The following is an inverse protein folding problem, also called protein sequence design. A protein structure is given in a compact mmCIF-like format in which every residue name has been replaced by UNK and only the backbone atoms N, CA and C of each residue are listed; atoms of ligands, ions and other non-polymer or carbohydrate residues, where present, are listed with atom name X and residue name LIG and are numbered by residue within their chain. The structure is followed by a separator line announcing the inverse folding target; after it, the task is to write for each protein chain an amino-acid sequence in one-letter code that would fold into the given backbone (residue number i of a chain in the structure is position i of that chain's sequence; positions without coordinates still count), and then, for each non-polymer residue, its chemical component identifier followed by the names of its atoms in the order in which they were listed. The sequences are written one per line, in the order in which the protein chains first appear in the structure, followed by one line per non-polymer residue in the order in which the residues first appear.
data_IF_403561457452
#
_entry.id   IF_403561457452
#
_cell.length_a   1.000
_cell.length_b   1.000
_cell.length_c   1.000
_cell.angle_alpha   90.00
_cell.angle_beta   90.00
_cell.angle_gamma   90.00
#
_symmetry.space_group_name_H-M   'P 1'
#
loop_
_entity.id
_entity.type
_entity.pdbx_description
1 polymer ?
#
# COMPACT_ATOMS: atom_id res chain seq x y z
N UNK A 1 32.92 21.03 -19.65
CA UNK A 1 32.94 21.33 -18.51
C UNK A 1 33.08 22.66 -17.57
N UNK A 2 31.94 23.47 -18.19
CA UNK A 2 31.62 24.51 -17.75
C UNK A 2 30.12 24.41 -17.20
N UNK A 3 29.12 23.34 -18.21
CA UNK A 3 27.77 23.40 -18.12
C UNK A 3 27.22 22.31 -16.84
N UNK A 4 27.98 21.07 -16.39
CA UNK A 4 27.80 20.48 -15.18
C UNK A 4 27.51 20.98 -14.18
N UNK A 5 28.73 21.76 -14.01
CA UNK A 5 28.72 23.03 -12.77
C UNK A 5 27.44 23.57 -12.28
N UNK A 6 26.71 24.03 -13.56
CA UNK A 6 25.50 24.78 -13.27
C UNK A 6 24.35 23.98 -12.72
N UNK A 7 23.90 22.70 -14.17
CA UNK A 7 22.97 22.05 -13.53
C UNK A 7 22.55 21.58 -12.51
N UNK A 8 23.90 21.40 -11.57
CA UNK A 8 23.36 20.76 -9.92
C UNK A 8 23.12 21.77 -9.15
N UNK A 9 23.33 22.56 -8.97
CA UNK A 9 22.49 24.27 -8.21
C UNK A 9 21.43 24.11 -8.75
N UNK A 10 21.34 24.26 -9.67
CA UNK A 10 19.91 24.43 -10.60
C UNK A 10 18.92 23.62 -10.32
N UNK A 11 19.24 22.23 -10.35
CA UNK A 11 18.42 21.03 -10.03
C UNK A 11 17.79 21.59 -8.35
N UNK A 12 18.91 21.24 -7.46
CA UNK A 12 18.64 21.79 -6.10
C UNK A 12 17.24 22.90 -5.98
N UNK A 13 17.90 23.80 -6.68
CA UNK A 13 17.07 25.00 -6.19
C UNK A 13 15.52 24.78 -6.87
N UNK A 14 15.22 24.50 -8.26
CA UNK A 14 13.83 23.62 -8.31
C UNK A 14 13.45 23.07 -7.43
N UNK A 15 14.20 21.39 -6.93
CA UNK A 15 13.66 20.93 -6.40
C UNK A 15 13.06 21.94 -4.71
N UNK A 16 14.03 22.12 -4.10
CA UNK A 16 13.70 23.45 -3.06
C UNK A 16 12.88 24.13 -3.35
N UNK A 17 12.48 24.85 -4.59
CA UNK A 17 11.44 25.81 -4.70
C UNK A 17 9.98 25.06 -4.85
N UNK A 18 10.21 24.08 -5.15
CA UNK A 18 8.65 23.50 -5.23
C UNK A 18 8.16 22.95 -3.83
N UNK A 19 9.08 22.30 -3.07
CA UNK A 19 8.71 22.15 -2.14
C UNK A 19 8.32 23.45 -0.97
N UNK A 20 9.23 24.22 -1.28
CA UNK A 20 8.70 25.63 -0.30
C UNK A 20 7.85 26.34 -0.96
N UNK A 21 7.33 26.02 -2.55
CA UNK A 21 5.49 26.87 -2.61
C UNK A 21 4.87 26.04 -1.71
N UNK A 22 4.95 24.22 -2.23
CA UNK A 22 4.02 23.28 -1.51
C UNK A 22 3.93 24.12 0.25
N UNK A 23 4.55 23.79 0.41
CA UNK A 23 4.47 23.85 2.34
C UNK A 23 3.87 25.33 2.24
N UNK A 24 4.85 26.63 1.47
CA UNK A 24 4.13 28.02 1.68
C UNK A 24 2.73 28.23 1.68
N UNK A 25 1.89 27.64 0.51
CA UNK A 25 0.61 27.32 -0.17
C UNK A 25 -0.58 26.85 1.02
N UNK A 26 -0.02 26.35 1.36
CA UNK A 26 -0.59 25.34 2.52
C UNK A 26 -0.44 26.26 3.72
N UNK A 27 0.16 26.80 3.88
CA UNK A 27 0.43 27.71 5.52
C UNK A 27 -0.32 28.74 5.40
N UNK A 28 -0.61 29.32 3.41
CA UNK A 28 -1.68 30.52 3.41
C UNK A 28 -2.87 30.09 3.38
N UNK A 29 -2.72 29.09 2.90
CA UNK A 29 -4.82 28.63 2.66
C UNK A 29 -5.51 27.95 4.34
N UNK A 30 -4.11 28.13 5.16
CA UNK A 30 -4.61 27.57 6.51
C UNK A 30 -5.06 28.77 7.18
N UNK A 31 -3.88 29.91 7.01
CA UNK A 31 -4.07 31.46 7.34
C UNK A 31 -5.30 31.93 7.06
N UNK A 32 -5.58 31.79 5.54
CA UNK A 32 -6.65 32.57 5.00
C UNK A 32 -8.16 32.27 5.35
N UNK A 33 -7.94 30.30 5.69
CA UNK A 33 -9.49 29.96 6.90
C UNK A 33 -9.60 30.27 8.20
N UNK A 34 -8.85 30.78 8.83
CA UNK A 34 -8.70 31.27 9.99
C UNK A 34 -9.43 32.68 10.56
N UNK A 35 -8.27 33.40 9.28
CA UNK A 35 -8.87 34.54 8.80
C UNK A 35 -10.41 34.73 8.83
N UNK A 36 -10.86 34.28 7.84
CA UNK A 36 -12.53 34.33 7.08
C UNK A 36 -13.19 33.90 7.93
N UNK A 37 -12.68 33.47 9.71
CA UNK A 37 -13.73 33.34 10.36
C UNK A 37 -14.60 31.77 9.91
N UNK A 38 -14.34 30.82 9.53
CA UNK A 38 -15.05 29.54 8.82
C UNK A 38 -14.72 28.87 10.23
N UNK A 39 -16.14 28.79 10.38
CA UNK A 39 -16.18 28.20 11.75
C UNK A 39 -15.04 26.66 11.67
N UNK A 40 -14.51 26.38 12.41
CA UNK A 40 -13.49 25.08 13.09
C UNK A 40 -14.45 23.63 12.96
N UNK A 41 -15.84 24.16 13.13
CA UNK A 41 -17.15 23.09 13.07
C UNK A 41 -16.56 22.45 11.94
N UNK A 42 -16.94 23.05 10.77
CA UNK A 42 -16.68 22.59 9.04
C UNK A 42 -16.06 21.16 8.96
N UNK A 43 -14.57 21.67 9.71
CA UNK A 43 -13.00 20.33 9.74
C UNK A 43 -13.39 19.47 11.16
N UNK A 44 -14.48 19.49 11.59
CA UNK A 44 -14.64 18.52 13.01
C UNK A 44 -16.13 17.68 12.61
N UNK A 45 -16.82 18.36 11.84
CA UNK A 45 -18.04 17.60 11.10
C UNK A 45 -17.83 16.75 10.37
N UNK A 46 -17.82 15.83 10.63
CA UNK A 46 -18.38 13.97 9.98
C UNK A 46 -17.81 13.27 10.06
N UNK A 47 -17.73 12.98 11.59
CA UNK A 47 -17.13 11.18 11.61
C UNK A 47 -15.74 10.74 11.48
N UNK A 48 -15.18 9.86 12.59
CA UNK A 48 -14.40 9.23 12.42
C UNK A 48 -14.64 7.90 11.42
N UNK A 49 -14.33 8.29 9.78
CA UNK A 49 -14.16 7.40 8.94
C UNK A 49 -12.83 6.59 9.68
N UNK A 50 -13.54 5.79 9.81
CA UNK A 50 -12.67 4.40 9.98
C UNK A 50 -11.86 4.26 8.55
N UNK A 51 -10.99 4.89 8.19
CA UNK A 51 -10.42 4.92 7.08
C UNK A 51 -9.60 3.57 7.48
N UNK A 52 -9.58 2.47 7.30
CA UNK A 52 -9.23 0.97 7.81
C UNK A 52 -7.19 1.17 6.87
N UNK A 53 -6.58 1.70 7.76
CA UNK A 53 -5.07 1.74 7.87
C UNK A 53 -5.09 1.64 6.32
N UNK A 54 -4.70 1.96 5.12
CA UNK A 54 -4.16 1.23 4.28
C UNK A 54 -2.27 -0.02 4.07
N UNK A 55 -1.74 0.63 4.84
CA UNK A 55 -0.90 -0.20 5.57
C UNK A 55 -1.39 -1.40 6.46
N UNK A 56 -2.40 -1.61 7.18
CA UNK A 56 -3.41 -2.75 7.61
C UNK A 56 -3.31 -3.55 6.31
N UNK A 57 -4.12 -3.11 5.67
CA UNK A 57 -4.73 -4.13 4.57
C UNK A 57 -3.44 -4.56 3.85
N UNK A 58 -2.70 -4.25 3.67
CA UNK A 58 -1.03 -4.27 2.62
C UNK A 58 -0.45 -5.22 3.58
N UNK A 59 -0.40 -5.57 5.20
CA UNK A 59 0.47 -6.76 5.86
C UNK A 59 -0.52 -7.01 6.30
N UNK A 60 -1.79 -7.60 5.97
CA UNK A 60 -3.20 -8.66 6.25
C UNK A 60 -2.94 -9.83 4.72
N UNK A 61 -2.99 -8.22 3.55
CA UNK A 61 -3.26 -9.15 2.33
C UNK A 61 -1.50 -10.19 1.69
N UNK A 62 -0.61 -9.68 2.58
CA UNK A 62 0.85 -9.86 2.26
C UNK A 62 1.59 -11.25 3.19
N UNK A 63 0.68 -11.56 4.58
CA UNK A 63 0.76 -12.45 5.19
C UNK A 63 0.52 -13.68 4.73
N UNK A 64 -1.27 -13.43 4.18
CA UNK A 64 -2.27 -14.18 3.82
C UNK A 64 -1.39 -15.14 2.81
N UNK A 65 -1.13 -14.09 1.90
CA UNK A 65 0.22 -14.41 0.76
C UNK A 65 1.12 -15.52 1.17
N UNK A 66 1.80 -14.95 1.83
CA UNK A 66 3.18 -15.67 2.24
C UNK A 66 2.79 -17.05 2.72
N UNK A 67 1.85 -17.13 4.01
CA UNK A 67 1.19 -18.22 4.22
C UNK A 67 0.50 -19.15 3.24
N UNK A 68 -0.22 -18.70 2.52
CA UNK A 68 -0.52 -19.71 0.81
C UNK A 68 0.12 -20.21 0.63
N UNK A 69 1.19 -19.52 0.07
CA UNK A 69 2.85 -19.92 -0.61
C UNK A 69 3.20 -21.15 0.23
N UNK A 70 3.43 -20.82 1.64
CA UNK A 70 4.12 -21.94 2.46
C UNK A 70 3.51 -23.27 2.55
N UNK A 71 1.94 -22.88 2.79
CA UNK A 71 1.06 -24.53 2.65
C UNK A 71 1.39 -24.80 1.49
N UNK A 72 1.17 -24.01 0.34
CA UNK A 72 0.88 -24.49 -1.24
C UNK A 72 2.28 -25.80 -1.38
N UNK A 73 3.52 -25.16 -0.76
CA UNK A 73 4.34 -26.05 -1.17
C UNK A 73 4.31 -27.00 -0.07
N UNK A 74 3.96 -26.97 1.13
CA UNK A 74 3.75 -28.70 1.67
C UNK A 74 3.08 -29.22 0.98
N UNK A 75 1.80 -28.71 0.43
CA UNK A 75 0.79 -30.37 -0.02
C UNK A 75 1.50 -30.22 -0.95
N UNK A 76 1.93 -29.50 -2.14
CA UNK A 76 2.75 -29.91 -3.30
C UNK A 76 3.77 -31.41 -3.06
N UNK A 77 4.47 -30.80 -2.51
CA UNK A 77 5.66 -31.89 -1.78
C UNK A 77 5.01 -33.72 -1.37
N UNK A 78 3.84 -33.24 -0.66
CA UNK A 78 2.93 -34.46 -0.59
C UNK A 78 2.27 -35.07 -1.65
N UNK A 79 1.70 -33.89 -2.89
CA UNK A 79 1.16 -34.69 -4.08
C UNK A 79 2.40 -35.08 -4.63
N UNK A 80 3.51 -34.58 -4.53
CA UNK A 80 4.11 -35.06 -5.27
C UNK A 80 4.89 -37.04 -5.46
N UNK A 81 5.12 -36.65 -3.72
CA UNK A 81 5.41 -37.84 -3.43
C UNK A 81 4.54 -39.24 -3.19
N UNK A 82 3.35 -38.40 -3.06
CA UNK A 82 2.31 -39.61 -2.46
C UNK A 82 1.61 -40.01 -3.42
N UNK A 83 0.91 -39.24 -4.33
CA UNK A 83 0.00 -39.21 -5.56
C UNK A 83 0.97 -39.68 -7.08
N UNK A 84 2.05 -38.75 -6.91
CA UNK A 84 2.90 -39.77 -7.96
C UNK A 84 2.47 -37.91 -8.89
N UNK A 85 1.94 -36.88 -8.86
CA UNK A 85 1.98 -35.67 -9.69
C UNK A 85 3.25 -35.34 -9.89
N UNK A 86 3.51 -35.15 -11.68
CA UNK A 86 4.34 -34.59 -12.04
C UNK A 86 5.05 -33.26 -11.42
N UNK A 87 5.96 -33.25 -11.03
CA UNK A 87 6.79 -31.61 -10.13
C UNK A 87 6.31 -30.35 -10.83
N UNK A 88 6.71 -30.44 -12.15
CA UNK A 88 6.41 -29.22 -12.85
C UNK A 88 4.88 -28.50 -12.94
N UNK A 89 3.84 -29.59 -12.19
CA UNK A 89 2.75 -28.97 -12.47
C UNK A 89 2.00 -28.96 -10.97
N UNK A 90 2.54 -30.00 -9.95
CA UNK A 90 2.40 -29.92 -8.85
C UNK A 90 2.91 -28.78 -8.22
N UNK A 91 3.87 -28.18 -8.10
CA UNK A 91 4.04 -27.33 -7.66
C UNK A 91 3.95 -26.31 -7.98
N UNK A 92 3.82 -25.08 -9.04
CA UNK A 92 3.33 -24.28 -9.55
C UNK A 92 1.70 -23.90 -9.30
N UNK A 93 1.49 -25.45 -9.53
CA UNK A 93 -0.51 -25.62 -9.40
C UNK A 93 -0.82 -25.01 -8.28
N UNK A 94 -0.14 -26.12 -7.35
CA UNK A 94 -0.91 -25.86 -6.22
C UNK A 94 -0.04 -24.55 -5.40
N UNK A 95 1.01 -23.84 -5.42
CA UNK A 95 1.59 -22.77 -4.82
C UNK A 95 0.42 -21.42 -5.23
N UNK A 96 0.39 -21.46 -6.68
CA UNK A 96 -0.71 -20.68 -7.51
C UNK A 96 -2.16 -20.52 -6.64
N UNK A 97 -3.02 -21.90 -6.23
CA UNK A 97 -4.29 -21.99 -6.02
C UNK A 97 -4.14 -21.74 -4.57
N UNK A 98 -2.73 -22.16 -3.59
CA UNK A 98 -3.56 -21.57 -2.55
C UNK A 98 -2.68 -20.47 -2.16
N UNK A 99 -1.76 -19.69 -2.51
CA UNK A 99 -1.85 -18.11 -2.47
C UNK A 99 -3.04 -17.44 -3.16
N UNK A 100 -3.43 -18.04 -4.10
CA UNK A 100 -4.75 -17.35 -4.99
C UNK A 100 -5.84 -17.31 -3.48
N UNK A 101 -6.27 -18.45 -2.93
CA UNK A 101 -6.83 -18.83 -1.82
C UNK A 101 -6.82 -17.83 -0.54
N UNK A 102 -5.35 -17.70 -0.59
CA UNK A 102 -4.72 -16.83 0.79
C UNK A 102 -5.06 -15.24 0.63
N UNK A 103 -4.94 -14.75 -0.49
CA UNK A 103 -5.19 -13.59 -1.04
C UNK A 103 -6.74 -12.88 -1.15
N UNK A 104 -7.54 -14.00 -1.94
CA UNK A 104 -9.21 -14.36 -1.51
C UNK A 104 -9.74 -14.04 0.05
N UNK A 105 -8.86 -14.74 0.88
CA UNK A 105 -9.15 -14.53 2.10
C UNK A 105 -9.11 -13.12 3.20
N UNK A 106 -7.85 -12.90 2.31
CA UNK A 106 -7.47 -11.66 3.08
C UNK A 106 -8.62 -10.21 2.30
N UNK A 107 -8.53 -10.41 1.15
CA UNK A 107 -9.67 -9.29 0.59
C UNK A 107 -11.44 -9.71 1.33
N UNK A 108 -11.63 -10.33 1.50
CA UNK A 108 -13.04 -10.73 2.49
C UNK A 108 -12.86 -9.95 3.44
N UNK A 109 -11.67 -10.47 4.45
CA UNK A 109 -11.41 -10.16 6.02
C UNK A 109 -11.02 -8.25 5.45
N UNK A 110 -10.27 -7.77 4.48
CA UNK A 110 -10.40 -6.48 4.83
C UNK A 110 -11.91 -5.67 4.33
N UNK A 111 -12.47 -6.33 3.42
CA UNK A 111 -14.10 -5.94 3.48
C UNK A 111 -14.82 -5.87 4.48
N UNK A 112 -14.08 -6.48 5.22
CA UNK A 112 -15.47 -6.57 6.90
C UNK A 112 -14.79 -5.55 7.91
N UNK A 113 -13.84 -4.75 7.50
CA UNK A 113 -12.96 -3.43 8.95
C UNK A 113 -13.47 -2.59 7.69
N UNK A 114 -13.86 -2.30 6.55
CA UNK A 114 -14.49 -0.77 5.91
C UNK A 114 -15.98 -0.69 6.08
N UNK A 115 -16.57 -1.57 7.00
CA UNK A 115 -17.94 -1.90 7.64
C UNK A 115 -18.22 -1.18 8.94
#
# INVERSE_FOLDING_TARGET
MGSEVVILPLIFGVLFGIFYLFISARNKERMALIEKGADASIFYSSKEKRVTPIWKVLILNFSLLLMGIGIGIFIAGILHVSVGVEEDIAYPGTIFLMAGVGLFTGFNMTKKLDK
#
